data_IF_884230094141
#
_entry.id   IF_884230094141
#
_cell.length_a   1.000
_cell.length_b   1.000
_cell.length_c   1.000
_cell.angle_alpha   90.00
_cell.angle_beta   90.00
_cell.angle_gamma   90.00
#
_symmetry.space_group_name_H-M   'P 1'
#
loop_
_entity.id
_entity.type
_entity.pdbx_description
1 polymer ?
#
# COMPACT_ATOMS: atom_id res chain seq x y z
N UNK A 1 -18.02 12.00 -17.88
CA UNK A 1 -17.81 11.64 -17.96
C UNK A 1 -17.71 10.97 -17.24
N UNK A 2 -17.76 10.86 -17.26
CA UNK A 2 -17.50 9.87 -16.49
C UNK A 2 -17.14 9.47 -16.25
N UNK A 3 -16.67 8.93 -16.30
CA UNK A 3 -16.35 8.54 -15.71
C UNK A 3 -15.77 7.93 -14.81
N UNK A 4 -15.26 7.94 -14.56
CA UNK A 4 -14.62 6.72 -13.78
C UNK A 4 -14.62 7.05 -12.91
N UNK A 5 -15.27 7.12 -12.88
CA UNK A 5 -15.68 7.47 -11.85
C UNK A 5 -15.20 6.17 -11.41
N UNK A 6 -16.19 5.53 -11.33
CA UNK A 6 -16.10 4.22 -10.81
C UNK A 6 -14.70 3.91 -10.74
N UNK A 7 -13.71 4.83 -10.94
CA UNK A 7 -12.26 4.49 -10.98
C UNK A 7 -12.40 4.28 -9.80
N UNK A 8 -10.77 3.30 -9.46
CA UNK A 8 -10.53 3.53 -8.28
C UNK A 8 -9.14 4.37 -7.86
N UNK A 9 -9.57 5.54 -6.83
CA UNK A 9 -8.51 6.60 -6.63
C UNK A 9 -7.57 6.40 -5.82
N UNK A 10 -6.52 7.38 -6.32
CA UNK A 10 -5.81 7.14 -5.53
C UNK A 10 -5.91 7.57 -3.86
N UNK A 11 -5.46 6.98 -2.86
CA UNK A 11 -5.78 7.31 -1.47
C UNK A 11 -4.78 7.55 -0.88
N UNK A 12 -3.64 7.40 -1.07
CA UNK A 12 -2.39 8.06 -0.36
C UNK A 12 -1.60 8.12 -1.12
N UNK A 13 -0.39 8.85 -1.40
CA UNK A 13 0.68 9.15 -1.94
C UNK A 13 1.78 9.52 -0.70
N UNK A 14 2.95 8.52 -0.95
CA UNK A 14 4.07 8.09 -0.24
C UNK A 14 5.23 8.43 -0.91
N UNK A 15 6.68 9.23 -0.69
CA UNK A 15 7.77 9.31 -1.40
C UNK A 15 8.37 8.26 -0.30
N UNK A 16 9.22 7.60 -1.09
CA UNK A 16 10.19 6.43 -0.10
C UNK A 16 11.24 7.44 0.50
N UNK A 17 11.69 7.39 1.67
CA UNK A 17 12.63 7.73 2.92
C UNK A 17 14.20 7.47 2.06
N UNK A 18 13.80 6.27 1.83
CA UNK A 18 15.33 5.57 1.42
C UNK A 18 16.06 5.55 0.51
N UNK A 19 15.01 5.81 -1.36
CA UNK A 19 14.87 5.63 -2.11
C UNK A 19 14.19 7.18 -3.14
N UNK A 20 14.53 6.81 -4.56
CA UNK A 20 13.83 7.66 -5.17
C UNK A 20 12.15 7.06 -5.77
N UNK A 21 11.81 6.32 -4.60
CA UNK A 21 10.80 5.42 -5.26
C UNK A 21 9.18 6.12 -4.79
N UNK A 22 8.39 6.39 -5.80
CA UNK A 22 7.01 7.13 -4.96
C UNK A 22 5.70 5.94 -5.03
N UNK A 23 5.35 5.97 -4.10
CA UNK A 23 4.18 4.65 -4.01
C UNK A 23 2.87 5.82 -3.86
N UNK A 24 2.05 5.19 -4.37
CA UNK A 24 0.71 5.31 -4.63
C UNK A 24 -0.35 4.27 -4.55
N UNK A 25 -1.02 4.81 -3.33
CA UNK A 25 -1.95 3.27 -2.33
C UNK A 25 -3.38 3.51 -3.30
N UNK A 26 -3.93 2.49 -4.12
CA UNK A 26 -5.36 2.26 -4.17
C UNK A 26 -5.56 1.24 -3.60
N UNK A 27 -7.14 1.06 -3.22
CA UNK A 27 -7.75 0.29 -2.78
C UNK A 27 -7.31 -1.34 -2.96
N UNK A 28 -7.59 -1.24 -4.29
CA UNK A 28 -6.76 -3.00 -4.83
C UNK A 28 -5.31 -3.17 -4.88
N UNK A 29 -4.50 -2.04 -4.89
CA UNK A 29 -2.97 -2.33 -5.38
C UNK A 29 -2.09 -0.77 -4.78
N UNK A 30 -1.04 -0.85 -4.40
CA UNK A 30 0.06 -0.56 -4.69
C UNK A 30 0.78 0.14 -5.46
N UNK A 31 0.64 1.48 -6.48
CA UNK A 31 1.69 0.97 -7.53
C UNK A 31 2.96 2.01 -6.94
N UNK A 32 4.05 1.51 -7.61
CA UNK A 32 5.33 2.07 -7.27
C UNK A 32 6.35 2.31 -8.35
N UNK A 33 6.21 4.02 -8.57
CA UNK A 33 7.57 4.58 -9.07
C UNK A 33 8.69 4.88 -8.97
N UNK A 34 9.51 4.31 -10.01
CA UNK A 34 11.07 4.60 -9.74
C UNK A 34 11.69 4.60 -11.27
N UNK A 35 12.33 5.64 -10.99
CA UNK A 35 13.63 5.82 -12.24
C UNK A 35 12.70 5.82 -13.61
N UNK A 36 12.79 5.41 -14.57
CA UNK A 36 12.22 5.37 -15.88
C UNK A 36 10.90 4.23 -15.79
N UNK A 37 10.52 3.63 -14.48
CA UNK A 37 9.54 2.33 -14.52
C UNK A 37 8.93 2.31 -13.52
N UNK A 38 7.80 1.09 -13.54
CA UNK A 38 6.68 1.14 -12.63
C UNK A 38 6.35 -0.25 -12.00
N UNK A 39 5.70 -0.52 -10.87
CA UNK A 39 5.41 -2.39 -10.47
C UNK A 39 4.30 -1.96 -9.99
N UNK A 40 3.39 -3.05 -9.16
CA UNK A 40 2.68 -2.45 -8.40
C UNK A 40 3.04 -3.76 -7.71
N UNK A 41 2.17 -3.82 -6.28
CA UNK A 41 2.00 -4.39 -5.35
C UNK A 41 0.39 -4.62 -5.25
N UNK A 42 0.23 -6.24 -5.64
CA UNK A 42 -1.39 -6.05 -5.22
C UNK A 42 -1.58 -6.73 -4.55
N UNK A 43 -2.91 -6.69 -4.07
CA UNK A 43 -3.80 -6.27 -2.82
C UNK A 43 -3.94 -8.25 -2.32
N UNK A 44 -3.03 -8.41 -1.28
CA UNK A 44 -2.99 -10.15 -1.11
C UNK A 44 -4.57 -10.87 -1.08
N UNK A 45 -4.47 -11.69 -1.41
CA UNK A 45 -6.19 -12.43 -1.84
C UNK A 45 -7.19 -12.59 -0.36
N UNK A 46 -6.77 -12.49 0.48
CA UNK A 46 -7.31 -12.75 1.76
C UNK A 46 -7.80 -11.22 2.16
N UNK A 47 -7.38 -10.29 1.80
CA UNK A 47 -8.13 -8.97 1.88
C UNK A 47 -8.60 -7.93 1.11
N UNK A 48 -9.63 -7.45 1.84
CA UNK A 48 -10.56 -6.38 1.12
C UNK A 48 -10.03 -5.04 0.44
N UNK A 49 -9.04 -4.61 1.03
CA UNK A 49 -8.34 -3.57 0.58
C UNK A 49 -7.61 -2.88 0.88
N UNK A 50 -6.82 -2.11 0.63
CA UNK A 50 -5.51 -1.27 0.77
C UNK A 50 -5.93 -0.21 1.70
N UNK A 51 -5.59 0.18 3.18
CA UNK A 51 -6.24 1.64 3.74
C UNK A 51 -5.47 2.48 4.08
N UNK A 52 -4.41 2.31 4.59
CA UNK A 52 -3.40 3.37 5.02
C UNK A 52 -2.06 2.70 4.48
N UNK A 53 -1.10 3.73 4.48
CA UNK A 53 0.32 3.91 4.39
C UNK A 53 0.94 5.02 5.04
N UNK A 54 1.89 4.26 5.94
CA UNK A 54 2.94 5.74 6.56
C UNK A 54 4.21 5.25 6.94
N UNK A 55 4.70 5.83 7.43
CA UNK A 55 6.24 5.63 7.83
C UNK A 55 6.12 5.68 9.44
N UNK A 56 6.93 4.54 10.09
CA UNK A 56 6.88 4.62 11.93
C UNK A 56 8.47 4.26 11.60
N UNK A 57 9.32 5.94 12.24
CA UNK A 57 10.88 5.91 11.86
C UNK A 57 11.29 5.44 10.54
N UNK A 58 12.15 4.66 9.87
CA UNK A 58 12.49 4.25 8.64
C UNK A 58 11.53 3.24 8.13
N UNK A 59 10.24 2.88 8.40
CA UNK A 59 9.82 1.56 8.27
C UNK A 59 8.35 2.17 7.56
N UNK A 60 8.47 1.48 6.02
CA UNK A 60 7.08 1.78 5.65
C UNK A 60 6.08 0.72 5.96
N UNK A 61 4.77 1.26 6.32
CA UNK A 61 3.87 0.15 7.03
C UNK A 61 2.60 0.61 6.11
N UNK A 62 2.06 -0.85 5.61
CA UNK A 62 0.88 -0.70 4.92
C UNK A 62 -0.36 -1.45 5.67
N UNK A 63 -1.71 -0.95 5.47
CA UNK A 63 -3.09 -1.16 6.31
C UNK A 63 -3.47 -1.99 5.44
N UNK A 64 -4.21 -3.44 6.11
CA UNK A 64 -5.13 -3.99 4.73
C UNK A 64 -6.10 -4.23 5.82
N UNK A 65 -7.42 -4.02 4.87
CA UNK A 65 -8.59 -4.43 5.96
C UNK A 65 -8.99 -5.38 5.77
N UNK A 66 -10.03 -6.61 6.56
CA UNK A 66 -10.39 -7.86 6.66
C UNK A 66 -11.57 -7.92 7.05
N UNK A 67 -12.29 -8.77 6.75
CA UNK A 67 -13.11 -8.87 7.24
C UNK A 67 -13.56 -9.68 8.36
N UNK A 68 -13.06 -8.98 9.21
CA UNK A 68 -13.28 -9.51 10.52
C UNK A 68 -12.77 -7.78 11.44
N UNK A 69 -12.42 -8.45 12.86
CA UNK A 69 -12.55 -6.84 13.55
C UNK A 69 -11.67 -6.12 13.96
N UNK A 70 -10.26 -6.73 12.98
CA UNK A 70 -9.03 -6.46 13.18
C UNK A 70 -8.47 -5.87 11.70
N UNK A 71 -7.69 -4.82 11.37
CA UNK A 71 -6.77 -4.38 10.36
C UNK A 71 -5.65 -5.10 10.42
N UNK A 72 -4.79 -5.75 9.79
CA UNK A 72 -3.21 -6.07 9.22
C UNK A 72 -2.42 -5.52 8.88
N UNK A 73 -1.03 -5.00 9.36
CA UNK A 73 -0.49 -4.13 9.20
C UNK A 73 0.93 -5.22 8.35
N UNK A 74 1.17 -4.85 7.43
CA UNK A 74 2.57 -4.96 6.51
C UNK A 74 3.58 -4.00 6.32
N UNK A 75 4.84 -4.90 6.72
CA UNK A 75 5.79 -4.18 5.96
C UNK A 75 6.09 -3.89 5.19
N UNK A 76 5.75 -2.90 4.06
CA UNK A 76 6.83 -3.03 2.89
C UNK A 76 7.90 -2.92 2.72
N UNK A 77 8.61 -3.60 2.09
CA UNK A 77 9.42 -3.86 1.66
C UNK A 77 10.39 -3.07 0.18
N UNK A 78 10.95 -2.45 0.69
CA UNK A 78 11.13 -0.73 -0.39
C UNK A 78 12.04 -1.30 -1.50
N UNK A 79 12.84 -2.42 -1.66
CA UNK A 79 14.01 -2.91 -1.94
C UNK A 79 13.11 -3.63 -3.06
N UNK A 80 12.31 -4.58 -2.57
CA UNK A 80 11.87 -5.68 -3.12
C UNK A 80 10.45 -5.60 -3.99
N UNK A 81 9.90 -4.27 -3.08
CA UNK A 81 8.75 -3.70 -3.40
C UNK A 81 7.36 -4.72 -3.22
N UNK A 82 7.56 -5.07 -1.72
CA UNK A 82 6.63 -6.98 -1.13
C UNK A 82 6.47 -6.50 0.23
N UNK A 83 4.97 -6.95 0.37
CA UNK A 83 4.51 -6.95 1.52
C UNK A 83 5.31 -7.75 2.49
N UNK A 84 5.56 -7.74 3.71
CA UNK A 84 6.43 -8.41 4.71
C UNK A 84 5.92 -8.28 6.03
N UNK A 85 6.27 -9.28 6.70
CA UNK A 85 6.17 -8.69 8.27
C UNK A 85 4.45 -8.61 8.91
N UNK A 86 3.96 -9.42 8.85
CA UNK A 86 2.49 -9.20 9.10
C UNK A 86 2.17 -9.03 10.60
N UNK A 87 1.76 -8.07 11.09
CA UNK A 87 0.86 -7.89 12.08
C UNK A 87 -0.47 -7.24 12.29
N UNK A 88 -0.93 -7.63 13.32
CA UNK A 88 -2.92 -7.31 13.26
C UNK A 88 -2.79 -6.71 14.32
N UNK A 89 -3.35 -5.30 13.85
CA UNK A 89 -3.28 -4.04 14.76
C UNK A 89 -5.10 -4.03 14.97
N UNK A 90 -4.98 -3.41 16.40
CA UNK A 90 -6.03 -3.23 17.25
C UNK A 90 -6.04 -1.93 17.64
N UNK A 91 -7.44 -0.81 17.54
CA UNK A 91 -7.63 0.42 17.69
C UNK A 91 -8.71 0.45 18.94
#
# INVERSE_FOLDING_TARGET
MTENENQTDCIITVKSRKNNNVYHMFKDRIEVVYGSGMTEIPLPFDYLAFYDLYYINNKLYAILVTGGPYDVRFELDEEKCELTGKAITTY
#
